data_IF_824133995462
#
_entry.id   IF_824133995462
#
_cell.length_a   1.000
_cell.length_b   1.000
_cell.length_c   1.000
_cell.angle_alpha   90.00
_cell.angle_beta   90.00
_cell.angle_gamma   90.00
#
_symmetry.space_group_name_H-M   'P 1'
#
loop_
_entity.id
_entity.type
_entity.pdbx_description
1 polymer ?
#
# COMPACT_ATOMS: atom_id res chain seq x y z
N UNK A 1 -24.03 -2.63 -26.40
CA UNK A 1 -23.88 -1.75 -25.04
C UNK A 1 -22.84 -1.38 -25.43
N UNK A 2 -22.11 -0.31 -25.07
CA UNK A 2 -20.88 0.35 -24.85
C UNK A 2 -20.31 0.82 -23.48
N UNK A 3 -18.77 0.59 -23.66
CA UNK A 3 -18.39 0.59 -22.38
C UNK A 3 -17.61 2.18 -22.44
N UNK A 4 -17.92 3.15 -21.48
CA UNK A 4 -16.65 4.38 -21.00
C UNK A 4 -15.95 4.01 -19.81
N UNK A 5 -14.70 4.40 -20.05
CA UNK A 5 -14.23 4.21 -18.51
C UNK A 5 -12.84 5.43 -18.97
N UNK A 6 -13.58 6.49 -17.67
CA UNK A 6 -12.76 7.76 -17.59
C UNK A 6 -11.69 7.44 -16.68
N UNK A 7 -10.52 7.88 -17.14
CA UNK A 7 -8.63 7.62 -16.68
C UNK A 7 -9.01 9.15 -16.06
N UNK A 8 -9.35 9.21 -14.99
CA UNK A 8 -8.82 9.96 -13.75
C UNK A 8 -7.40 10.68 -13.82
N UNK A 9 -6.91 11.70 -14.16
CA UNK A 9 -5.46 12.79 -14.44
C UNK A 9 -5.53 14.44 -14.00
N UNK A 10 -4.66 14.24 -13.16
CA UNK A 10 -3.97 15.83 -12.84
C UNK A 10 -2.64 16.26 -14.06
N UNK A 11 -2.07 15.18 -14.82
CA UNK A 11 -0.81 15.31 -15.69
C UNK A 11 -1.09 14.15 -16.83
N UNK A 12 -0.02 14.27 -17.79
CA UNK A 12 0.20 13.93 -18.85
C UNK A 12 0.58 12.55 -18.79
N UNK A 13 0.02 11.75 -19.16
CA UNK A 13 0.49 9.95 -18.85
C UNK A 13 0.68 9.38 -20.09
N UNK A 14 1.38 8.13 -20.37
CA UNK A 14 1.24 6.81 -21.72
C UNK A 14 -0.44 6.35 -21.61
N UNK A 15 -1.05 7.03 -22.05
CA UNK A 15 -2.68 6.39 -22.26
C UNK A 15 -3.02 5.03 -22.94
N UNK A 16 -3.89 4.11 -21.78
CA UNK A 16 -4.20 3.02 -23.15
C UNK A 16 -4.17 3.16 -24.26
N UNK A 17 -3.85 2.12 -25.04
CA UNK A 17 -4.11 2.27 -26.93
C UNK A 17 -5.43 2.01 -27.26
N UNK A 18 -6.49 1.73 -26.44
CA UNK A 18 -7.86 1.42 -26.60
C UNK A 18 -8.72 2.45 -26.15
N UNK A 19 -8.96 2.98 -27.26
CA UNK A 19 -9.79 4.17 -26.97
C UNK A 19 -11.19 4.11 -25.88
N UNK A 20 -11.54 3.63 -25.62
CA UNK A 20 -11.99 3.41 -24.58
C UNK A 20 -12.52 3.82 -23.58
N UNK A 21 -10.85 4.11 -22.80
CA UNK A 21 -10.25 4.54 -22.36
C UNK A 21 -10.00 5.74 -22.51
N UNK A 22 -10.85 6.81 -21.42
CA UNK A 22 -10.83 8.43 -21.77
C UNK A 22 -10.32 8.97 -20.65
N UNK A 23 -8.74 9.67 -21.03
CA UNK A 23 -8.30 10.36 -20.34
C UNK A 23 -9.53 11.75 -19.71
N UNK A 24 -9.41 11.92 -18.39
CA UNK A 24 -11.08 13.14 -17.81
C UNK A 24 -9.69 13.69 -16.86
N UNK A 25 -9.26 14.66 -17.46
CA UNK A 25 -8.58 16.33 -16.50
C UNK A 25 -9.47 16.19 -15.53
N UNK A 26 -9.06 16.17 -14.37
CA UNK A 26 -9.33 16.44 -13.07
C UNK A 26 -8.66 17.53 -12.42
N UNK A 27 -9.86 18.46 -11.56
CA UNK A 27 -9.13 19.76 -10.93
C UNK A 27 -8.46 20.97 -12.67
N UNK A 28 -9.09 20.57 -13.68
CA UNK A 28 -8.96 21.28 -14.45
C UNK A 28 -9.01 22.90 -14.42
N UNK A 29 -9.99 23.67 -13.22
CA UNK A 29 -10.35 24.61 -12.90
C UNK A 29 -8.78 25.26 -12.16
N UNK A 30 -7.84 24.86 -11.79
CA UNK A 30 -6.87 24.63 -10.82
C UNK A 30 -5.65 24.78 -11.29
N UNK A 31 -5.64 23.89 -12.86
CA UNK A 31 -4.66 23.92 -13.44
C UNK A 31 -4.73 24.25 -14.86
N UNK A 32 -3.25 24.31 -15.62
CA UNK A 32 -3.63 24.30 -17.15
C UNK A 32 -3.54 23.21 -18.23
N UNK A 33 -3.87 23.34 -19.39
CA UNK A 33 -4.24 22.55 -20.44
C UNK A 33 -3.47 21.28 -20.49
N UNK A 34 -4.46 20.14 -20.29
CA UNK A 34 -3.87 18.95 -20.51
C UNK A 34 -4.28 18.52 -22.33
N UNK A 35 -5.03 18.99 -22.90
CA UNK A 35 -5.39 19.10 -23.96
C UNK A 35 -6.41 17.40 -23.76
N UNK A 36 -6.98 17.53 -22.84
CA UNK A 36 -7.80 16.07 -22.48
C UNK A 36 -8.95 16.62 -22.61
N UNK A 37 -10.21 15.53 -22.32
CA UNK A 37 -11.44 15.83 -21.44
C UNK A 37 -11.49 16.71 -20.34
N UNK A 38 -12.34 17.59 -19.82
CA UNK A 38 -11.64 18.26 -18.86
C UNK A 38 -13.00 18.81 -17.81
N UNK A 39 -12.97 18.57 -16.35
CA UNK A 39 -14.17 18.10 -15.22
C UNK A 39 -14.68 19.13 -15.49
N UNK A 40 -13.77 20.84 -16.03
CA UNK A 40 -14.61 21.93 -15.25
C UNK A 40 -15.48 22.72 -16.23
N UNK A 41 -16.16 21.66 -16.67
CA UNK A 41 -17.32 21.89 -18.16
C UNK A 41 -18.59 21.60 -17.60
N UNK A 42 -19.67 21.63 -17.88
CA UNK A 42 -21.27 21.81 -17.67
C UNK A 42 -21.63 21.43 -16.11
N UNK A 43 -22.37 20.98 -15.39
CA UNK A 43 -22.26 20.96 -13.87
C UNK A 43 -21.15 19.70 -13.56
N UNK A 44 -20.33 20.75 -12.92
CA UNK A 44 -19.45 20.17 -12.04
C UNK A 44 -18.61 21.07 -10.66
N UNK A 45 -17.88 20.51 -9.74
CA UNK A 45 -16.99 21.03 -8.94
C UNK A 45 -15.52 20.85 -8.96
N UNK A 46 -15.54 21.08 -10.24
CA UNK A 46 -13.85 21.18 -10.62
C UNK A 46 -12.32 22.16 -9.71
N UNK A 47 -13.26 22.79 -9.04
CA UNK A 47 -12.55 23.72 -8.63
C UNK A 47 -12.56 23.51 -6.74
N UNK A 48 -12.92 22.15 -6.72
CA UNK A 48 -13.04 21.24 -5.56
C UNK A 48 -11.81 20.78 -5.24
N UNK A 49 -11.28 20.38 -6.29
CA UNK A 49 -10.37 19.24 -6.78
C UNK A 49 -9.13 19.07 -5.37
N UNK A 50 -8.36 20.27 -4.59
CA UNK A 50 -7.99 20.38 -3.93
C UNK A 50 -8.09 18.94 -2.82
N UNK A 51 -9.84 19.14 -2.48
CA UNK A 51 -10.13 18.37 -1.34
C UNK A 51 -11.10 17.00 -1.89
N UNK A 52 -11.54 17.11 -2.75
CA UNK A 52 -12.24 15.92 -3.49
C UNK A 52 -11.10 15.06 -4.84
N UNK A 53 -10.05 15.87 -5.32
CA UNK A 53 -9.02 14.97 -5.67
C UNK A 53 -9.80 14.47 -7.08
N UNK A 54 -9.41 13.30 -7.28
CA UNK A 54 -10.21 12.55 -8.57
C UNK A 54 -11.28 12.06 -8.48
N UNK A 55 -12.55 12.78 -7.21
CA UNK A 55 -13.79 12.35 -7.55
C UNK A 55 -14.78 13.79 -8.24
N UNK A 56 -13.92 14.90 -8.39
CA UNK A 56 -14.09 16.21 -9.26
C UNK A 56 -14.31 15.64 -10.99
N UNK A 57 -13.84 14.40 -11.23
CA UNK A 57 -14.04 13.75 -12.16
C UNK A 57 -15.05 13.04 -12.38
N UNK A 58 -15.34 11.71 -11.07
CA UNK A 58 -16.19 11.39 -10.77
C UNK A 58 -18.03 12.07 -10.38
N UNK A 59 -18.45 13.06 -9.79
CA UNK A 59 -19.09 14.36 -9.97
C UNK A 59 -19.54 14.56 -11.54
N UNK A 60 -17.97 15.04 -12.13
CA UNK A 60 -18.37 15.35 -13.95
C UNK A 60 -19.18 14.16 -14.89
N UNK A 61 -18.54 12.59 -14.68
CA UNK A 61 -19.42 11.75 -15.48
C UNK A 61 -20.84 11.48 -15.01
N UNK A 62 -21.00 11.42 -13.19
CA UNK A 62 -22.38 11.78 -12.74
C UNK A 62 -23.19 12.61 -13.46
N UNK A 63 -22.87 13.60 -13.81
CA UNK A 63 -23.53 14.91 -14.32
C UNK A 63 -23.74 15.16 -15.88
N UNK A 64 -22.41 14.68 -16.42
CA UNK A 64 -22.58 15.11 -17.93
C UNK A 64 -22.53 13.99 -18.92
N UNK A 65 -22.14 12.50 -18.00
CA UNK A 65 -22.08 12.05 -19.69
C UNK A 65 -23.29 10.86 -19.42
N UNK A 66 -23.98 10.77 -20.43
CA UNK A 66 -25.65 10.11 -20.87
C UNK A 66 -25.60 9.18 -22.14
N UNK A 67 -24.55 9.22 -22.85
CA UNK A 67 -24.24 8.08 -24.07
C UNK A 67 -24.01 6.75 -24.33
N UNK A 68 -23.05 6.51 -22.79
CA UNK A 68 -22.60 5.17 -22.34
C UNK A 68 -23.67 4.25 -21.62
N UNK A 69 -24.06 2.71 -22.15
CA UNK A 69 -24.67 1.72 -21.39
C UNK A 69 -23.94 1.59 -19.96
N UNK A 70 -22.61 1.77 -20.21
CA UNK A 70 -21.75 1.14 -19.16
C UNK A 70 -20.52 1.89 -18.27
N UNK A 71 -20.59 2.60 -17.84
CA UNK A 71 -19.18 3.99 -17.43
C UNK A 71 -18.71 3.16 -16.02
N UNK A 72 -17.44 3.14 -16.38
CA UNK A 72 -16.47 3.14 -15.56
C UNK A 72 -15.51 4.33 -15.20
N UNK A 73 -14.80 4.20 -13.60
CA UNK A 73 -13.66 5.23 -13.78
C UNK A 73 -12.47 4.63 -13.39
N UNK A 74 -11.29 4.92 -13.53
CA UNK A 74 -9.90 4.63 -13.21
C UNK A 74 -8.75 5.72 -12.99
N UNK A 75 -7.86 5.32 -12.52
CA UNK A 75 -6.90 6.75 -12.52
C UNK A 75 -5.76 6.07 -13.32
N UNK A 76 -4.94 7.17 -13.99
CA UNK A 76 -4.07 7.05 -14.61
C UNK A 76 -3.10 6.10 -14.86
N UNK A 77 -2.79 5.98 -13.36
CA UNK A 77 -1.56 4.20 -13.69
C UNK A 77 -2.25 3.46 -12.91
N UNK A 78 -3.43 3.01 -12.60
CA UNK A 78 -4.65 2.17 -11.85
C UNK A 78 -5.24 1.19 -12.99
N UNK A 79 -4.88 0.23 -13.32
CA UNK A 79 -5.91 -0.63 -14.25
C UNK A 79 -6.71 -1.77 -13.75
N UNK A 80 -8.08 -1.88 -14.17
CA UNK A 80 -8.62 -3.15 -13.95
C UNK A 80 -7.73 -4.43 -14.69
N UNK A 81 -7.09 -5.54 -14.21
CA UNK A 81 -6.22 -6.28 -15.28
C UNK A 81 -7.29 -7.68 -15.05
N UNK A 82 -7.51 -8.34 -16.07
CA UNK A 82 -7.58 -9.91 -16.35
C UNK A 82 -6.38 -10.81 -15.63
N UNK A 83 -7.03 -12.09 -15.26
CA UNK A 83 -6.11 -12.99 -14.91
C UNK A 83 -4.72 -12.98 -15.45
N UNK A 84 -4.22 -12.96 -17.05
CA UNK A 84 -3.12 -13.03 -17.55
C UNK A 84 -2.52 -11.82 -17.73
N UNK A 85 -2.69 -10.57 -16.62
CA UNK A 85 -2.18 -9.38 -16.37
C UNK A 85 -2.61 -8.41 -17.25
N UNK A 86 -3.67 -8.45 -18.33
CA UNK A 86 -3.99 -7.77 -19.52
C UNK A 86 -4.74 -6.54 -18.89
N UNK A 87 -4.70 -5.42 -19.21
CA UNK A 87 -6.10 -4.28 -19.31
C UNK A 87 -7.19 -4.70 -19.65
N UNK A 88 -8.53 -5.05 -19.24
CA UNK A 88 -9.35 -5.41 -19.62
C UNK A 88 -9.92 -4.76 -21.07
N UNK A 89 -9.90 -5.58 -21.92
CA UNK A 89 -11.15 -5.06 -23.25
C UNK A 89 -12.52 -4.60 -22.72
N UNK A 90 -12.77 -3.73 -23.77
CA UNK A 90 -14.33 -3.83 -23.82
C UNK A 90 -15.60 -5.20 -24.04
N UNK A 91 -14.93 -5.43 -24.35
CA UNK A 91 -15.34 -7.19 -24.69
C UNK A 91 -15.75 -8.23 -23.40
N UNK A 92 -14.59 -8.15 -22.73
CA UNK A 92 -14.38 -8.71 -21.78
C UNK A 92 -14.91 -8.28 -20.66
N UNK A 93 -15.11 -6.69 -20.53
CA UNK A 93 -16.13 -6.05 -19.45
C UNK A 93 -17.69 -6.05 -19.80
N UNK A 94 -17.85 -6.47 -20.85
CA UNK A 94 -18.96 -6.48 -21.05
C UNK A 94 -20.57 -8.21 -20.79
N UNK A 95 -19.18 -8.69 -20.81
CA UNK A 95 -19.09 -10.31 -21.16
C UNK A 95 -19.45 -10.25 -18.85
N UNK A 96 -18.44 -9.90 -18.12
CA UNK A 96 -18.68 -9.87 -16.97
C UNK A 96 -19.81 -8.90 -16.29
N UNK A 97 -20.40 -7.88 -17.06
CA UNK A 97 -21.52 -6.96 -16.63
C UNK A 97 -22.84 -7.82 -17.15
N UNK A 98 -22.65 -9.09 -17.48
CA UNK A 98 -23.69 -9.65 -17.91
C UNK A 98 -24.03 -10.51 -16.74
N UNK A 99 -23.55 -11.07 -15.90
CA UNK A 99 -23.53 -11.86 -14.68
C UNK A 99 -23.11 -11.28 -13.48
N UNK A 100 -22.67 -9.86 -12.78
CA UNK A 100 -22.32 -9.60 -12.41
C UNK A 100 -22.54 -7.73 -12.17
N UNK A 101 -23.21 -7.48 -11.23
CA UNK A 101 -23.75 -5.84 -10.86
C UNK A 101 -22.55 -4.75 -11.54
N UNK A 102 -21.66 -4.65 -11.10
CA UNK A 102 -19.93 -4.14 -11.24
C UNK A 102 -18.92 -4.78 -11.08
N UNK A 103 -17.92 -4.24 -11.55
CA UNK A 103 -16.57 -4.95 -11.47
C UNK A 103 -15.86 -3.55 -10.90
N UNK A 104 -14.94 -3.94 -9.95
CA UNK A 104 -13.91 -3.45 -8.98
C UNK A 104 -12.78 -3.89 -8.53
N UNK A 105 -11.66 -3.56 -7.35
CA UNK A 105 -10.69 -4.03 -7.40
C UNK A 105 -10.90 -5.04 -6.46
N UNK A 106 -9.99 -6.22 -6.33
CA UNK A 106 -10.13 -7.21 -5.04
C UNK A 106 -9.76 -6.48 -3.82
N UNK A 107 -10.53 -7.20 -2.61
CA UNK A 107 -10.68 -6.73 -1.30
C UNK A 107 -8.86 -7.14 -0.95
N UNK A 108 -8.58 -5.64 -0.31
CA UNK A 108 -7.10 -5.94 0.29
C UNK A 108 -7.59 -6.48 1.82
N UNK A 109 -6.53 -7.07 2.38
CA UNK A 109 -6.39 -7.38 3.76
C UNK A 109 -5.46 -6.95 4.34
N UNK A 110 -5.87 -6.76 5.63
CA UNK A 110 -4.97 -5.75 6.20
C UNK A 110 -4.50 -6.42 7.94
N UNK A 111 -3.44 -6.15 8.40
CA UNK A 111 -3.58 -7.35 9.99
C UNK A 111 -3.84 -6.21 11.17
N UNK A 112 -4.78 -4.42 10.12
CA UNK A 112 -4.96 -4.21 11.41
C UNK A 112 -6.75 -3.69 11.06
N UNK A 113 -7.59 -3.19 11.83
CA UNK A 113 -8.46 -2.34 10.92
C UNK A 113 -8.48 -1.02 10.37
N UNK A 114 -9.55 -1.00 9.33
CA UNK A 114 -9.78 0.30 8.57
C UNK A 114 -9.37 1.21 9.31
N UNK A 115 -9.98 1.41 10.87
CA UNK A 115 -10.33 2.44 11.64
C UNK A 115 -8.84 2.99 12.20
N UNK A 116 -8.03 1.71 12.90
CA UNK A 116 -6.99 1.77 12.80
C UNK A 116 -5.97 2.34 11.88
N UNK A 117 -5.60 2.03 10.72
CA UNK A 117 -4.94 2.45 9.83
C UNK A 117 -5.30 3.25 9.17
N UNK A 118 -6.80 4.04 9.38
CA UNK A 118 -6.83 5.64 8.76
C UNK A 118 -6.43 6.58 10.16
N UNK A 119 -6.86 5.82 10.73
CA UNK A 119 -5.83 6.63 12.33
C UNK A 119 -4.80 7.08 12.13
N UNK A 120 -3.95 6.51 11.92
CA UNK A 120 -2.07 6.02 11.99
C UNK A 120 -2.05 7.02 10.32
N UNK A 121 -2.66 6.97 9.54
CA UNK A 121 -2.34 8.16 8.10
C UNK A 121 -3.34 9.11 7.90
N UNK A 122 -4.20 9.52 8.51
CA UNK A 122 -5.05 10.51 8.57
C UNK A 122 -5.76 11.29 9.91
N UNK A 123 -6.47 12.05 9.77
CA UNK A 123 -7.18 12.63 10.84
C UNK A 123 -8.69 11.69 10.97
N UNK A 124 -8.33 11.29 12.06
CA UNK A 124 -9.53 10.01 12.39
C UNK A 124 -11.36 10.51 12.52
N UNK A 125 -11.03 12.09 13.11
CA UNK A 125 -12.65 12.96 13.17
C UNK A 125 -13.12 12.85 12.00
N UNK A 126 -12.88 12.98 11.01
CA UNK A 126 -13.31 12.76 9.25
C UNK A 126 -14.04 11.83 9.04
N UNK A 127 -13.48 10.83 9.52
CA UNK A 127 -14.32 9.19 9.61
C UNK A 127 -15.02 9.23 10.72
N UNK A 128 -14.95 9.52 11.80
CA UNK A 128 -16.15 9.45 12.76
C UNK A 128 -17.39 10.32 12.07
N UNK A 129 -17.23 11.39 11.54
CA UNK A 129 -17.94 12.33 11.33
C UNK A 129 -18.67 12.20 9.95
N UNK A 130 -17.92 11.26 9.03
CA UNK A 130 -18.59 10.41 7.94
C UNK A 130 -19.46 9.39 8.09
N UNK A 131 -19.36 8.38 9.26
CA UNK A 131 -20.57 7.62 9.98
C UNK A 131 -21.82 8.46 10.56
N UNK A 132 -21.33 9.61 11.44
CA UNK A 132 -22.45 10.13 12.18
C UNK A 132 -23.16 10.59 11.03
N UNK A 133 -22.61 11.46 9.66
CA UNK A 133 -23.62 11.66 8.50
C UNK A 133 -24.55 10.40 8.00
N UNK A 134 -23.85 9.08 7.98
CA UNK A 134 -24.40 7.96 7.00
C UNK A 134 -25.41 7.83 8.32
N UNK A 135 -25.35 7.57 9.49
CA UNK A 135 -26.32 7.49 10.34
C UNK A 135 -27.64 8.09 10.22
N UNK A 136 -27.71 9.48 10.36
CA UNK A 136 -28.87 10.61 10.21
C UNK A 136 -29.24 10.50 8.23
N UNK A 137 -28.09 10.95 7.82
CA UNK A 137 -29.15 10.52 6.24
C UNK A 137 -29.53 9.20 5.50
N UNK A 138 -28.96 8.27 5.96
CA UNK A 138 -28.85 6.61 5.41
C UNK A 138 -28.71 5.23 6.35
N UNK A 139 -29.77 5.53 7.95
CA UNK A 139 -29.59 5.04 8.81
C UNK A 139 -29.46 3.32 8.38
N UNK A 140 -29.75 3.14 7.31
CA UNK A 140 -29.92 1.51 6.56
C UNK A 140 -28.71 1.29 6.03
N UNK A 141 -27.64 1.83 5.83
CA UNK A 141 -26.13 1.58 5.62
C UNK A 141 -25.53 1.74 6.93
N UNK A 142 -25.80 2.51 8.05
CA UNK A 142 -24.75 2.49 9.59
C UNK A 142 -24.61 1.07 10.12
N UNK A 143 -25.34 -0.14 10.01
CA UNK A 143 -24.74 -1.03 10.16
C UNK A 143 -23.59 -1.61 9.60
N UNK A 144 -23.86 -1.06 8.17
CA UNK A 144 -22.72 -1.97 7.42
C UNK A 144 -21.42 -1.19 7.46
N UNK A 145 -21.42 0.05 7.69
CA UNK A 145 -20.27 1.38 7.52
C UNK A 145 -19.86 0.98 9.05
N UNK A 146 -20.44 0.56 10.43
CA UNK A 146 -19.91 0.42 11.45
C UNK A 146 -19.02 -1.09 11.65
N UNK A 147 -19.88 -1.83 10.76
CA UNK A 147 -19.38 -3.29 10.84
C UNK A 147 -17.94 -3.23 10.02
N UNK A 148 -17.69 -2.40 8.73
CA UNK A 148 -16.38 -2.44 8.03
C UNK A 148 -15.58 -1.37 8.19
N UNK A 149 -15.53 -0.80 9.37
CA UNK A 149 -14.74 0.03 9.33
C UNK A 149 -13.84 -0.32 10.67
N UNK A 150 -14.47 -1.55 11.19
CA UNK A 150 -13.56 -2.27 12.39
C UNK A 150 -13.50 -3.51 11.62
N UNK A 151 -14.06 -3.62 10.31
CA UNK A 151 -13.13 -4.87 9.22
C UNK A 151 -11.44 -4.42 9.30
N UNK A 152 -10.90 -5.37 8.93
CA UNK A 152 -9.70 -6.00 8.44
C UNK A 152 -9.34 -5.96 6.49
N UNK A 153 -10.22 -4.97 6.18
CA UNK A 153 -10.45 -5.43 4.47
C UNK A 153 -10.88 -3.91 3.84
N UNK A 154 -10.53 -3.47 2.57
CA UNK A 154 -11.29 -2.52 1.86
C UNK A 154 -11.26 -2.58 0.12
N UNK A 155 -11.65 -1.93 -0.97
CA UNK A 155 -11.45 -2.22 -1.76
C UNK A 155 -9.87 -1.39 -2.00
N UNK A 156 -9.63 -1.22 -3.36
CA UNK A 156 -8.04 -0.66 -3.63
C UNK A 156 -8.59 0.66 -4.70
N UNK A 157 -8.62 1.97 -4.10
CA UNK A 157 -9.09 2.47 -4.96
C UNK A 157 -11.17 2.79 -4.83
N UNK A 158 -11.50 3.83 -5.60
CA UNK A 158 -12.75 3.59 -5.93
C UNK A 158 -12.59 3.44 -7.11
N UNK A 159 -12.29 2.57 -7.75
CA UNK A 159 -11.89 1.94 -9.27
C UNK A 159 -13.59 1.14 -8.80
N UNK A 160 -14.57 1.26 -9.90
CA UNK A 160 -15.07 0.37 -10.39
C UNK A 160 -15.93 0.82 -11.83
N UNK A 161 -16.88 -0.26 -12.67
CA UNK A 161 -17.25 0.04 -14.08
C UNK A 161 -18.14 -0.70 -13.83
N UNK A 162 -19.51 -0.40 -13.77
CA UNK A 162 -21.02 -0.37 -13.78
C UNK A 162 -21.50 -0.09 -14.60
N UNK A 163 -23.29 -0.20 -14.76
CA UNK A 163 -24.23 0.20 -15.57
C UNK A 163 -24.67 1.73 -15.24
N UNK A 164 -24.42 2.54 -16.35
CA UNK A 164 -24.99 3.66 -16.17
C UNK A 164 -26.21 4.47 -15.02
N UNK A 165 -27.11 3.83 -15.08
CA UNK A 165 -28.12 3.86 -13.91
C UNK A 165 -27.40 3.76 -12.10
N UNK A 166 -26.52 2.21 -12.22
CA UNK A 166 -25.89 2.12 -11.19
C UNK A 166 -25.08 2.82 -10.74
N UNK A 167 -23.83 3.30 -11.59
CA UNK A 167 -23.30 4.23 -11.20
C UNK A 167 -23.84 5.80 -10.65
N UNK A 168 -25.08 5.98 -11.16
CA UNK A 168 -25.58 7.15 -11.08
C UNK A 168 -26.33 7.75 -9.66
N UNK A 169 -26.77 6.43 -9.41
CA UNK A 169 -27.27 5.72 -7.68
C UNK A 169 -26.00 5.72 -6.54
N UNK A 170 -24.90 5.68 -7.14
CA UNK A 170 -23.49 5.39 -5.98
C UNK A 170 -23.04 7.04 -6.37
N UNK A 171 -22.79 7.47 -7.59
CA UNK A 171 -22.50 8.82 -7.28
C UNK A 171 -23.19 9.71 -6.43
N UNK A 172 -25.13 9.90 -6.49
CA UNK A 172 -25.55 10.43 -6.18
C UNK A 172 -25.73 10.07 -4.07
N UNK A 173 -25.66 9.09 -3.85
CA UNK A 173 -25.42 8.59 -2.24
C UNK A 173 -24.21 9.17 -1.88
N UNK A 174 -22.89 8.66 -2.58
CA UNK A 174 -21.98 9.14 -2.21
C UNK A 174 -21.42 10.73 -2.18
N UNK A 175 -22.16 11.31 -3.24
CA UNK A 175 -21.92 12.72 -2.98
C UNK A 175 -22.93 13.61 -1.85
N UNK A 176 -24.12 13.12 -1.62
CA UNK A 176 -24.83 13.21 -0.77
C UNK A 176 -24.01 13.02 0.79
N UNK A 177 -23.67 12.09 0.79
CA UNK A 177 -22.74 12.12 2.67
C UNK A 177 -21.22 13.07 2.45
N UNK A 178 -20.41 13.55 1.14
CA UNK A 178 -19.00 13.63 0.87
C UNK A 178 -20.04 15.10 1.01
N UNK A 179 -21.00 16.06 0.85
CA UNK A 179 -21.25 17.22 0.62
C UNK A 179 -21.72 17.52 1.89
N UNK A 180 -22.27 16.34 3.23
CA UNK A 180 -22.88 16.80 4.57
C UNK A 180 -21.51 17.00 5.09
N UNK A 181 -20.73 15.97 4.75
CA UNK A 181 -19.53 15.77 5.88
C UNK A 181 -18.95 17.05 5.87
N UNK A 182 -18.39 17.64 4.40
CA UNK A 182 -17.90 18.60 4.08
C UNK A 182 -17.98 20.07 5.16
N UNK A 183 -19.77 19.71 5.43
CA UNK A 183 -19.89 21.30 5.91
C UNK A 183 -19.68 21.13 8.12
N UNK A 184 -19.47 19.84 8.35
CA UNK A 184 -18.73 19.63 9.59
C UNK A 184 -17.27 19.10 10.02
N UNK A 185 -16.45 19.58 8.98
CA UNK A 185 -15.31 18.83 9.19
C UNK A 185 -14.26 20.54 8.88
N UNK A 186 -13.51 20.53 9.44
CA UNK A 186 -13.18 22.04 9.19
C UNK A 186 -10.92 21.23 8.56
N UNK A 187 -10.75 21.58 7.43
CA UNK A 187 -9.82 21.12 6.80
C UNK A 187 -8.66 22.39 6.52
N UNK A 188 -9.17 23.77 6.95
CA UNK A 188 -8.20 25.03 6.79
C UNK A 188 -6.67 24.83 7.66
N UNK A 189 -6.84 23.40 8.50
CA UNK A 189 -5.41 23.62 9.06
C UNK A 189 -4.47 22.55 8.63
N UNK A 190 -5.06 21.71 7.52
CA UNK A 190 -4.53 20.29 7.25
C UNK A 190 -3.92 20.64 5.94
N UNK A 191 -1.94 19.78 5.96
CA UNK A 191 -1.49 19.68 4.78
C UNK A 191 -1.84 19.37 3.35
N UNK A 192 -1.39 20.02 2.31
CA UNK A 192 -1.69 19.50 0.94
C UNK A 192 -1.97 17.76 0.64
N UNK A 193 -1.90 16.96 1.43
CA UNK A 193 -1.87 15.65 1.67
C UNK A 193 -3.17 15.55 2.26
N UNK A 194 -3.34 15.46 3.53
CA UNK A 194 -4.50 15.31 4.32
C UNK A 194 -5.92 16.14 3.98
N UNK A 195 -5.58 17.63 3.06
CA UNK A 195 -6.69 18.17 2.39
C UNK A 195 -7.79 17.12 1.34
N UNK A 196 -7.20 16.13 0.96
CA UNK A 196 -7.69 15.71 0.01
C UNK A 196 -8.47 14.22 0.55
N UNK A 197 -9.01 14.25 2.12
CA UNK A 197 -9.69 13.51 2.57
C UNK A 197 -10.97 13.17 2.18
N UNK A 198 -11.69 13.85 1.07
CA UNK A 198 -12.74 13.10 0.53
C UNK A 198 -12.54 12.11 -0.48
N UNK A 199 -11.62 12.39 -1.05
CA UNK A 199 -10.66 11.32 -2.42
C UNK A 199 -10.63 9.66 -1.11
N UNK A 200 -9.85 10.08 0.42
CA UNK A 200 -9.85 9.11 0.66
C UNK A 200 -11.03 8.06 1.57
N UNK A 201 -11.99 9.46 2.31
CA UNK A 201 -13.04 8.83 2.55
C UNK A 201 -14.16 7.74 1.68
N UNK A 202 -14.15 7.98 0.02
CA UNK A 202 -14.64 7.60 -0.96
C UNK A 202 -14.10 5.94 -1.15
N UNK A 203 -12.94 6.02 -1.29
CA UNK A 203 -12.19 4.89 -1.13
C UNK A 203 -12.43 3.32 -0.73
N UNK A 204 -12.96 3.75 0.68
CA UNK A 204 -14.03 3.31 1.85
C UNK A 204 -15.24 2.58 1.30
N UNK A 205 -16.16 4.33 0.96
CA UNK A 205 -17.61 3.96 0.89
C UNK A 205 -17.85 3.31 -0.37
N UNK A 206 -16.75 2.85 -1.48
CA UNK A 206 -17.14 2.20 -2.60
C UNK A 206 -17.80 0.10 -1.84
N UNK A 207 -16.92 0.17 -0.76
CA UNK A 207 -16.71 -1.22 -0.17
C UNK A 207 -18.29 -1.35 0.53
N UNK A 208 -18.38 -0.01 1.17
CA UNK A 208 -20.00 0.48 2.01
C UNK A 208 -21.39 0.00 1.33
N UNK A 209 -21.44 0.62 0.08
CA UNK A 209 -22.11 0.71 -1.08
C UNK A 209 -22.15 -0.81 -1.56
N UNK A 210 -21.67 -1.22 -2.30
CA UNK A 210 -21.59 -2.58 -2.54
C UNK A 210 -22.24 -3.47 -0.91
N UNK A 211 -21.83 -3.55 0.42
CA UNK A 211 -22.25 -4.23 0.98
C UNK A 211 -23.54 -4.27 1.65
N UNK A 212 -24.20 -3.11 1.24
CA UNK A 212 -25.26 -2.19 1.67
C UNK A 212 -26.25 -2.51 0.87
N UNK A 213 -25.94 -2.46 -0.17
CA UNK A 213 -27.21 -2.82 -1.53
C UNK A 213 -27.18 -4.35 -2.26
N UNK A 214 -26.31 -5.58 -1.19
CA UNK A 214 -26.01 -6.72 -2.02
C UNK A 214 -25.73 -7.30 -3.18
N UNK A 215 -24.96 -6.32 -3.74
CA UNK A 215 -24.17 -6.30 -5.03
C UNK A 215 -23.38 -7.25 -5.40
N UNK A 216 -23.55 -7.81 -6.17
CA UNK A 216 -22.70 -9.05 -6.86
C UNK A 216 -21.40 -8.35 -7.71
N UNK A 217 -20.50 -8.38 -6.63
CA UNK A 217 -19.51 -7.75 -7.71
C UNK A 217 -18.27 -8.64 -8.30
N UNK A 218 -17.85 -8.35 -9.16
CA UNK A 218 -16.93 -9.18 -9.86
C UNK A 218 -15.01 -8.52 -9.59
N UNK A 219 -14.73 -8.84 -8.94
CA UNK A 219 -13.13 -8.64 -8.01
C UNK A 219 -12.38 -8.85 -8.59
N UNK A 220 -11.30 -7.95 -9.31
CA UNK A 220 -10.44 -8.39 -10.01
C UNK A 220 -9.05 -7.65 -9.51
N UNK A 221 -7.64 -8.24 -9.95
CA UNK A 221 -6.59 -7.15 -9.93
C UNK A 221 -6.66 -6.13 -10.47
N UNK A 222 -5.44 -4.85 -9.46
CA UNK A 222 -5.56 -3.57 -10.41
C UNK A 222 -3.85 -3.86 -10.80
N UNK A 223 -3.87 -3.77 -11.77
CA UNK A 223 -2.32 -3.19 -12.62
C UNK A 223 -2.00 -1.77 -12.47
N UNK A 224 -0.81 -1.83 -12.17
CA UNK A 224 -0.22 -0.62 -12.15
C UNK A 224 0.79 -0.89 -12.97
N UNK A 225 0.76 0.78 -13.76
CA UNK A 225 1.52 0.49 -15.28
C UNK A 225 2.49 1.96 -15.01
N UNK A 226 2.60 2.97 -13.77
CA UNK A 226 3.88 3.09 -12.78
C UNK A 226 3.90 3.75 -12.20
N UNK A 227 4.91 3.68 -11.00
CA UNK A 227 4.74 4.30 -9.98
C UNK A 227 4.74 5.82 -9.70
N UNK A 228 4.31 5.92 -8.67
CA UNK A 228 4.41 7.90 -8.15
C UNK A 228 6.00 8.20 -8.71
N UNK A 229 5.42 9.72 -9.15
CA UNK A 229 7.28 10.32 -9.36
C UNK A 229 7.94 10.62 -8.18
N UNK A 230 7.22 11.17 -7.51
CA UNK A 230 7.52 11.27 -5.75
C UNK A 230 8.29 9.84 -5.06
N UNK A 231 7.48 8.66 -5.29
CA UNK A 231 8.37 7.58 -5.07
C UNK A 231 9.03 7.44 -5.73
N UNK A 232 9.68 7.23 -7.08
CA UNK A 232 10.79 7.09 -7.50
C UNK A 232 11.97 7.97 -7.86
N UNK A 233 11.74 9.18 -7.07
CA UNK A 233 12.40 10.35 -7.04
C UNK A 233 13.05 10.19 -5.19
N UNK A 234 11.86 9.19 -4.49
CA UNK A 234 12.63 9.07 -3.17
C UNK A 234 13.53 8.06 -3.09
N UNK A 235 13.52 6.99 -4.06
CA UNK A 235 14.33 5.74 -3.97
C UNK A 235 15.62 6.02 -5.15
N UNK A 236 15.92 7.07 -5.91
CA UNK A 236 16.30 7.71 -6.13
C UNK A 236 17.95 8.35 -5.11
N UNK A 237 17.12 9.42 -4.44
CA UNK A 237 17.73 9.92 -3.47
C UNK A 237 18.00 8.71 -2.44
N UNK A 238 17.70 7.89 -1.64
CA UNK A 238 17.71 6.95 -1.17
C UNK A 238 19.11 6.18 -1.92
N UNK A 239 19.03 5.73 -3.17
CA UNK A 239 20.50 5.26 -3.65
C UNK A 239 21.47 6.05 -3.58
N UNK A 240 21.73 7.94 -3.85
CA UNK A 240 22.97 7.95 -3.63
C UNK A 240 23.01 7.75 -2.01
N UNK A 241 22.14 8.52 -0.92
CA UNK A 241 22.81 8.05 0.57
C UNK A 241 23.39 6.42 0.54
N UNK A 242 22.74 5.21 -0.08
CA UNK A 242 23.21 4.43 0.38
C UNK A 242 24.46 3.95 -0.27
N UNK A 243 25.10 4.59 -1.92
CA UNK A 243 26.17 4.96 -2.54
C UNK A 243 27.34 5.61 -1.83
N UNK A 244 26.62 6.47 -0.86
CA UNK A 244 27.73 7.70 -0.16
C UNK A 244 28.16 6.68 1.06
N UNK A 245 27.33 5.52 1.39
CA UNK A 245 27.34 4.73 2.64
C UNK A 245 26.75 6.06 3.68
N UNK A 246 26.01 7.00 3.46
CA UNK A 246 25.60 8.28 4.27
C UNK A 246 24.13 7.34 5.09
N UNK A 247 23.87 6.70 5.89
CA UNK A 247 22.92 6.48 6.75
C UNK A 247 22.14 7.15 7.67
N UNK A 248 22.59 8.18 7.81
CA UNK A 248 22.31 9.05 9.21
C UNK A 248 21.29 10.05 8.15
N UNK A 249 22.09 10.72 6.67
CA UNK A 249 21.14 11.38 5.53
C UNK A 249 19.46 10.33 5.57
N UNK A 250 20.19 8.84 5.03
CA UNK A 250 18.98 8.42 4.39
C UNK A 250 18.14 8.58 5.04
N UNK A 251 18.15 7.81 6.59
CA UNK A 251 17.34 7.92 7.57
C UNK A 251 16.31 9.16 7.43
N UNK A 252 17.38 10.44 7.82
CA UNK A 252 16.62 11.64 8.11
C UNK A 252 15.59 12.21 6.55
N UNK A 253 16.50 11.90 5.27
CA UNK A 253 15.14 12.19 4.48
C UNK A 253 14.18 11.12 3.92
N UNK A 254 14.67 9.80 4.17
CA UNK A 254 13.05 8.86 4.72
C UNK A 254 12.21 9.41 5.64
N UNK A 255 12.48 9.76 6.93
CA UNK A 255 11.62 10.08 7.64
C UNK A 255 11.13 11.31 7.36
N UNK A 256 11.46 12.55 6.79
CA UNK A 256 10.87 13.94 6.29
C UNK A 256 9.70 13.75 5.21
N UNK A 257 10.41 12.39 4.10
CA UNK A 257 9.73 11.61 3.12
C UNK A 257 8.33 11.63 3.68
N UNK A 258 8.44 10.24 4.71
CA UNK A 258 7.06 9.81 5.42
C UNK A 258 6.44 10.79 6.03
N UNK A 259 6.98 11.66 6.72
CA UNK A 259 5.85 12.51 7.70
C UNK A 259 5.15 13.27 6.19
N UNK A 260 6.17 13.67 5.10
CA UNK A 260 4.51 14.07 4.10
C UNK A 260 3.98 12.94 3.93
N UNK A 261 4.51 12.09 3.25
CA UNK A 261 4.01 11.03 3.37
C UNK A 261 3.42 9.89 3.51
N UNK A 262 2.70 9.57 4.54
CA UNK A 262 2.18 8.56 5.69
C UNK A 262 2.11 7.02 4.51
N UNK A 263 1.49 7.44 3.19
CA UNK A 263 0.93 6.05 2.44
C UNK A 263 1.84 5.54 1.81
N UNK A 264 3.36 5.87 1.77
CA UNK A 264 4.51 5.78 0.94
C UNK A 264 4.99 4.40 1.22
N UNK A 265 4.43 3.57 2.01
CA UNK A 265 5.05 2.11 2.68
C UNK A 265 3.76 1.21 1.58
N UNK A 266 2.25 1.94 1.91
CA UNK A 266 1.24 0.64 1.14
C UNK A 266 1.81 0.14 -0.25
N UNK A 267 1.29 -0.96 -0.22
CA UNK A 267 1.92 -1.83 -1.59
C UNK A 267 1.25 -0.94 -2.49
N UNK A 268 -0.40 0.12 -2.33
CA UNK A 268 -0.61 0.61 -3.31
C UNK A 268 0.70 1.68 -3.77
N UNK A 269 1.89 2.58 -3.32
CA UNK A 269 2.71 3.22 -3.52
C UNK A 269 3.97 2.94 -3.63
N UNK A 270 4.49 2.00 -2.88
CA UNK A 270 6.16 1.21 -2.84
C UNK A 270 5.73 -0.10 -3.64
N UNK A 271 5.48 -0.37 -5.04
CA UNK A 271 4.98 -1.59 -5.79
C UNK A 271 6.25 -2.81 -5.88
N UNK A 272 7.21 -2.30 -5.88
CA UNK A 272 8.12 -3.28 -5.86
C UNK A 272 9.06 -3.40 -4.66
N UNK A 273 8.37 -2.96 -3.17
CA UNK A 273 8.76 -3.02 -1.64
C UNK A 273 9.95 -2.43 -1.62
N UNK A 274 10.55 -1.98 -2.53
CA UNK A 274 12.16 -1.40 -2.11
C UNK A 274 12.17 -0.24 -0.89
N UNK A 275 10.83 0.18 -0.55
CA UNK A 275 11.22 1.70 -0.05
C UNK A 275 10.95 0.93 1.41
N UNK A 276 10.05 -0.15 1.82
CA UNK A 276 10.13 -1.12 2.99
C UNK A 276 11.41 -1.76 3.28
N UNK A 277 12.07 -2.35 2.23
CA UNK A 277 13.59 -2.96 1.90
C UNK A 277 14.66 -1.94 2.34
N UNK A 278 14.48 -0.54 1.66
CA UNK A 278 15.31 0.64 1.90
C UNK A 278 14.87 0.59 3.36
N UNK A 279 14.27 1.43 4.42
CA UNK A 279 13.88 1.55 5.58
C UNK A 279 14.17 0.06 6.74
N UNK A 280 14.40 -1.17 5.81
CA UNK A 280 15.54 -2.20 6.74
C UNK A 280 16.80 -1.81 6.41
N UNK A 281 17.46 -1.49 5.47
CA UNK A 281 18.55 -1.26 5.04
C UNK A 281 18.86 -0.20 6.36
N UNK A 282 18.20 0.53 5.99
CA UNK A 282 18.73 1.81 7.24
C UNK A 282 18.95 1.36 8.87
N UNK A 283 18.17 0.49 9.18
CA UNK A 283 18.01 0.07 10.63
C UNK A 283 18.99 -1.00 10.68
N UNK A 284 18.95 -1.77 9.86
CA UNK A 284 20.36 -2.89 9.98
C UNK A 284 21.53 -2.26 9.95
N UNK A 285 21.88 -1.14 9.00
CA UNK A 285 23.19 -0.56 9.43
C UNK A 285 23.62 0.37 10.33
N UNK A 286 22.37 0.95 11.00
CA UNK A 286 22.56 1.70 12.18
C UNK A 286 22.87 0.61 13.20
N UNK A 287 22.11 -0.04 13.29
CA UNK A 287 22.92 -1.15 14.29
C UNK A 287 23.86 -1.96 14.51
N UNK A 288 24.22 -2.31 12.81
CA UNK A 288 25.34 -3.18 12.73
C UNK A 288 27.01 -1.70 13.42
N UNK A 289 26.27 -0.60 12.65
CA UNK A 289 26.97 0.85 13.68
C UNK A 289 27.52 0.32 15.08
N UNK A 290 25.90 0.97 15.70
CA UNK A 290 25.94 0.58 16.88
C UNK A 290 26.73 -0.70 17.90
N UNK A 291 26.78 -1.82 17.23
CA UNK A 291 27.74 -3.15 17.27
C UNK A 291 28.81 -3.21 16.95
N UNK A 292 29.78 -2.51 16.67
CA UNK A 292 30.84 -1.90 15.72
C UNK A 292 31.14 -2.73 14.74
N UNK A 293 30.57 -3.45 14.05
CA UNK A 293 30.51 -3.86 12.70
C UNK A 293 30.64 -3.26 11.38
N UNK A 294 31.33 -4.05 10.43
CA UNK A 294 31.01 -3.14 8.57
C UNK A 294 29.29 -3.69 8.79
N UNK A 295 28.98 -2.69 7.70
CA UNK A 295 27.90 -2.65 7.71
C UNK A 295 27.54 -3.16 6.28
N UNK A 296 25.97 -3.73 5.62
CA UNK A 296 25.62 -4.27 4.81
C UNK A 296 26.11 -3.22 3.47
N UNK A 297 26.51 -2.08 3.52
CA UNK A 297 26.83 -0.79 2.12
C UNK A 297 28.35 -1.22 2.08
N UNK A 298 29.28 -1.61 3.29
CA UNK A 298 30.57 -1.50 3.11
C UNK A 298 31.07 -2.89 1.87
N UNK A 299 29.33 -4.02 1.34
CA UNK A 299 30.21 -4.80 0.84
C UNK A 299 28.89 -4.87 -0.55
N UNK A 300 27.88 -3.72 -0.55
CA UNK A 300 26.58 -4.02 -1.44
C UNK A 300 26.01 -2.23 -1.42
N UNK A 301 26.77 -1.79 -1.83
CA UNK A 301 25.74 -0.17 -2.12
C UNK A 301 25.20 0.31 -3.31
N UNK A 302 25.40 -0.29 -4.40
CA UNK A 302 24.73 -0.57 -5.36
C UNK A 302 22.77 -0.83 -4.90
N UNK A 303 22.10 -0.08 -5.38
CA UNK A 303 20.52 0.04 -4.73
C UNK A 303 20.40 -1.39 -5.42
N UNK A 304 19.87 -1.67 -6.86
CA UNK A 304 19.57 -2.90 -6.74
C UNK A 304 20.01 -4.19 -6.59
N UNK A 305 21.42 -3.84 -6.35
CA UNK A 305 22.13 -5.41 -5.77
C UNK A 305 21.95 -5.51 -4.22
N UNK A 306 21.51 -4.14 -3.71
CA UNK A 306 21.70 -4.23 -2.23
C UNK A 306 19.86 -4.93 -1.73
N UNK A 307 18.99 -4.04 -2.41
CA UNK A 307 17.65 -4.49 -2.64
C UNK A 307 17.28 -5.82 -3.07
N UNK A 308 18.37 -6.37 -3.90
CA UNK A 308 18.42 -7.93 -3.91
C UNK A 308 19.26 -8.64 -2.95
N UNK A 309 19.92 -8.22 -1.96
CA UNK A 309 20.14 -8.54 -0.56
C UNK A 309 19.40 -9.03 0.02
N UNK A 310 18.61 -7.58 0.61
CA UNK A 310 17.79 -8.03 1.50
C UNK A 310 16.52 -8.56 0.88
N UNK A 311 15.71 -8.51 0.19
CA UNK A 311 15.05 -9.78 -0.27
C UNK A 311 15.29 -11.01 -0.10
N UNK A 312 16.68 -11.23 -0.66
CA UNK A 312 16.71 -12.81 -0.43
C UNK A 312 16.99 -13.19 1.00
N UNK A 313 17.59 -12.51 1.72
CA UNK A 313 17.41 -12.39 3.64
C UNK A 313 15.80 -12.86 4.02
N UNK A 314 15.71 -11.57 3.05
CA UNK A 314 13.97 -12.30 4.04
C UNK A 314 13.95 -13.88 3.50
N UNK A 315 13.61 -13.62 2.36
CA UNK A 315 12.79 -15.05 1.91
C UNK A 315 13.27 -16.54 2.99
N UNK A 316 14.80 -16.52 3.01
CA UNK A 316 15.66 -17.60 3.98
C UNK A 316 14.95 -17.26 5.00
N UNK A 317 14.48 -15.59 5.87
CA UNK A 317 14.23 -15.88 6.98
C UNK A 317 13.01 -16.38 7.00
N UNK A 318 11.65 -16.18 5.87
CA UNK A 318 10.49 -16.51 5.74
C UNK A 318 10.64 -17.96 5.87
N UNK A 319 11.44 -18.73 5.12
CA UNK A 319 11.85 -20.20 5.39
C UNK A 319 12.13 -20.91 6.47
N UNK A 320 13.02 -20.11 6.98
CA UNK A 320 13.14 -20.70 8.60
C UNK A 320 12.17 -20.40 9.07
N UNK A 321 11.02 -19.67 9.70
CA UNK A 321 9.76 -18.98 10.45
C UNK A 321 9.02 -20.70 10.17
N UNK A 322 8.93 -20.83 8.69
CA UNK A 322 8.23 -21.89 8.40
C UNK A 322 8.95 -23.23 9.04
N UNK A 323 10.09 -23.57 9.39
CA UNK A 323 10.16 -24.71 9.50
C UNK A 323 11.09 -25.45 8.27
N UNK A 324 11.49 -24.51 7.24
CA UNK A 324 11.82 -25.33 5.94
C UNK A 324 12.88 -24.70 5.56
N UNK A 325 13.93 -24.78 5.84
CA UNK A 325 15.27 -23.97 5.16
C UNK A 325 15.80 -25.02 4.15
N UNK A 326 16.32 -23.88 3.18
CA UNK A 326 16.96 -24.59 2.50
C UNK A 326 18.70 -24.98 2.41
N UNK A 327 19.50 -25.99 2.10
CA UNK A 327 20.76 -26.08 1.88
C UNK A 327 21.15 -24.57 1.53
N UNK A 328 20.87 -24.28 0.42
CA UNK A 328 21.43 -22.57 -0.32
C UNK A 328 21.37 -21.44 1.01
N UNK A 329 20.07 -21.31 1.31
CA UNK A 329 20.21 -20.82 2.86
C UNK A 329 20.78 -20.17 3.68
N UNK A 330 21.42 -21.71 4.02
CA UNK A 330 22.59 -21.90 4.81
C UNK A 330 24.00 -21.24 4.46
N UNK A 331 24.12 -21.81 3.02
CA UNK A 331 25.36 -21.04 2.72
C UNK A 331 25.36 -19.73 2.46
N UNK A 332 24.06 -19.12 2.33
CA UNK A 332 24.22 -17.65 1.77
C UNK A 332 24.29 -17.34 3.38
N UNK A 333 23.35 -17.49 4.00
CA UNK A 333 23.77 -16.88 5.87
C UNK A 333 25.36 -17.03 5.88
N UNK A 334 26.09 -18.08 5.63
CA UNK A 334 27.53 -18.61 6.14
C UNK A 334 28.22 -17.66 5.30
N UNK A 335 27.92 -17.24 3.92
CA UNK A 335 29.59 -16.84 2.90
C UNK A 335 29.08 -15.75 2.46
N UNK A 336 27.71 -14.75 2.47
CA UNK A 336 27.64 -13.61 2.12
C UNK A 336 27.93 -12.20 3.11
N UNK A 337 28.10 -12.27 4.02
CA UNK A 337 28.94 -11.26 5.36
C UNK A 337 27.71 -11.26 5.85
N UNK A 338 26.53 -12.13 6.19
CA UNK A 338 25.45 -11.39 6.78
C UNK A 338 25.74 -11.63 7.98
N UNK A 339 25.14 -10.39 8.87
CA UNK A 339 25.52 -10.30 10.36
C UNK A 339 24.02 -11.01 10.95
N UNK A 340 24.40 -11.02 12.73
CA UNK A 340 23.98 -11.48 13.05
C UNK A 340 22.84 -10.45 13.66
N UNK A 341 23.13 -9.08 12.89
CA UNK A 341 22.33 -8.21 13.62
C UNK A 341 21.14 -8.23 12.27
N UNK A 342 21.75 -7.91 10.90
CA UNK A 342 20.95 -8.16 9.40
C UNK A 342 19.79 -9.75 10.07
N UNK A 343 20.19 -10.57 10.15
CA UNK A 343 19.23 -11.65 10.77
C UNK A 343 18.02 -11.53 11.97
N UNK A 344 18.94 -10.93 12.86
CA UNK A 344 17.86 -10.40 13.72
C UNK A 344 16.55 -9.39 13.54
N UNK A 345 17.33 -8.46 12.63
CA UNK A 345 16.44 -7.49 12.18
C UNK A 345 15.55 -8.24 11.39
N UNK A 346 15.66 -9.11 10.41
CA UNK A 346 14.77 -9.85 9.50
C UNK A 346 13.71 -10.39 10.27
N UNK A 347 14.20 -11.46 11.06
CA UNK A 347 13.44 -11.97 12.09
C UNK A 347 12.18 -11.65 13.04
N UNK A 348 12.83 -9.76 13.23
CA UNK A 348 12.05 -8.71 13.89
C UNK A 348 10.76 -8.51 12.58
N UNK A 349 10.93 -8.36 11.51
CA UNK A 349 10.18 -8.19 10.84
C UNK A 349 9.09 -9.09 10.66
N UNK A 350 9.53 -10.52 10.40
CA UNK A 350 8.72 -11.28 10.10
C UNK A 350 8.16 -12.61 10.93
N UNK A 351 8.90 -12.50 12.08
CA UNK A 351 8.04 -13.33 13.17
C UNK A 351 7.16 -12.58 14.11
N UNK A 352 5.79 -12.90 13.95
CA UNK A 352 4.57 -12.57 14.89
C UNK A 352 4.62 -12.61 15.89
N UNK A 353 5.07 -13.57 16.51
CA UNK A 353 5.37 -13.98 18.28
C UNK A 353 6.70 -14.30 18.91
N UNK A 354 7.05 -13.60 20.09
CA UNK A 354 8.20 -13.84 20.55
C UNK A 354 8.47 -15.44 20.48
N UNK A 355 7.80 -16.33 20.64
CA UNK A 355 8.31 -17.61 20.78
C UNK A 355 8.84 -17.79 19.17
N UNK A 356 7.87 -17.46 17.82
CA UNK A 356 8.34 -17.79 16.71
C UNK A 356 9.75 -16.97 16.39
N UNK A 357 9.91 -16.33 17.05
CA UNK A 357 11.39 -15.20 16.87
C UNK A 357 12.91 -15.91 17.30
N UNK A 358 12.36 -16.76 18.65
CA UNK A 358 13.31 -17.68 19.75
C UNK A 358 13.15 -18.58 19.01
N UNK A 359 12.41 -19.42 18.53
CA UNK A 359 12.16 -20.35 17.57
C UNK A 359 13.62 -20.64 16.15
N UNK A 360 13.26 -19.62 15.79
CA UNK A 360 13.59 -19.32 14.41
C UNK A 360 15.34 -18.43 14.50
N UNK A 361 15.43 -18.14 15.48
CA UNK A 361 17.04 -17.73 16.18
C UNK A 361 18.04 -18.85 16.16
N UNK A 362 16.80 -20.24 17.11
CA UNK A 362 17.59 -21.23 17.92
C UNK A 362 18.00 -22.09 16.58
N UNK A 363 17.30 -21.95 15.55
CA UNK A 363 16.97 -22.93 14.71
C UNK A 363 18.68 -22.29 13.19
N UNK A 364 18.49 -21.15 13.64
CA UNK A 364 19.46 -20.50 12.70
C UNK A 364 20.92 -20.43 13.09
N UNK A 365 20.94 -20.37 14.83
CA UNK A 365 21.82 -20.64 15.68
C UNK A 365 22.87 -22.03 15.40
N UNK A 366 21.54 -23.09 15.61
CA UNK A 366 21.98 -24.73 15.55
C UNK A 366 22.88 -24.96 14.07
N UNK A 367 22.12 -24.32 12.95
CA UNK A 367 22.26 -24.24 11.41
C UNK A 367 23.85 -23.49 11.48
N UNK A 368 24.43 -21.90 11.84
CA UNK A 368 25.80 -21.74 11.73
C UNK A 368 26.76 -22.49 12.69
N UNK A 369 26.03 -22.89 13.43
CA UNK A 369 27.26 -23.61 14.29
C UNK A 369 27.42 -25.28 13.59
N UNK A 370 26.98 -25.45 13.26
CA UNK A 370 27.20 -26.81 12.75
C UNK A 370 28.21 -26.89 11.00
N UNK A 371 28.07 -25.42 10.82
CA UNK A 371 28.89 -24.68 9.56
C UNK A 371 30.43 -24.08 10.11
N UNK A 372 30.12 -24.13 11.37
CA UNK A 372 31.86 -23.82 12.16
C UNK A 372 31.81 -22.54 12.21
N UNK A 373 30.45 -22.07 12.35
CA UNK A 373 30.06 -20.27 12.58
C UNK A 373 30.06 -20.06 13.84
N UNK A 374 30.52 -20.25 15.26
CA UNK A 374 30.77 -20.14 16.43
C UNK A 374 30.41 -18.56 16.93
N UNK A 375 31.16 -17.45 16.49
CA UNK A 375 30.62 -16.44 16.80
C UNK A 375 29.21 -15.76 16.18
N UNK A 376 28.93 -16.40 15.50
CA UNK A 376 27.21 -15.71 14.87
C UNK A 376 26.57 -16.71 15.40
N UNK A 377 26.39 -18.18 15.72
CA UNK A 377 25.23 -18.59 16.53
C UNK A 377 25.56 -18.32 18.03
N UNK A 378 26.45 -18.04 18.22
CA UNK A 378 26.52 -17.43 19.70
C UNK A 378 25.79 -16.45 19.99
N UNK A 379 26.10 -15.03 18.80
CA UNK A 379 25.72 -13.43 18.91
C UNK A 379 23.90 -14.00 18.51
N UNK A 380 23.54 -14.72 17.52
CA UNK A 380 22.18 -15.01 17.83
C UNK A 380 21.27 -15.75 19.08
N UNK A 381 22.22 -16.73 19.56
CA UNK A 381 21.78 -17.29 20.89
C UNK A 381 20.92 -15.81 21.84
N UNK A 382 22.59 -14.77 22.14
CA UNK A 382 22.47 -13.33 22.77
C UNK A 382 20.96 -12.59 22.43
N UNK A 383 20.68 -12.84 21.17
CA UNK A 383 19.49 -11.84 20.40
C UNK A 383 18.04 -12.25 20.75
N UNK A 384 18.09 -13.49 21.48
CA UNK A 384 16.86 -14.32 21.71
C UNK A 384 16.16 -13.82 23.49
N UNK A 385 17.46 -13.19 24.01
CA UNK A 385 16.83 -12.53 25.03
C UNK A 385 16.06 -11.09 25.04
N UNK A 386 15.94 -10.40 23.54
CA UNK A 386 15.70 -9.45 23.46
C UNK A 386 13.62 -10.07 23.38
N UNK A 387 13.40 -11.24 23.11
CA UNK A 387 12.10 -12.02 23.60
C UNK A 387 11.78 -12.32 24.76
N UNK A 388 12.73 -12.92 25.53
CA UNK A 388 12.98 -13.78 26.55
C UNK A 388 14.00 -13.87 26.90
N UNK A 389 14.34 -13.00 28.46
CA UNK A 389 16.11 -13.26 28.76
C UNK A 389 16.24 -15.18 29.44
N UNK A 390 15.01 -15.56 29.97
CA UNK A 390 15.62 -16.80 30.86
C UNK A 390 14.81 -17.69 29.98
N UNK A 391 15.21 -17.98 28.89
CA UNK A 391 14.54 -18.84 27.56
C UNK A 391 15.26 -20.03 28.14
N UNK A 392 14.65 -21.08 28.42
CA UNK A 392 15.64 -22.59 29.02
C UNK A 392 16.37 -22.94 27.66
N UNK A 393 15.70 -23.02 26.69
CA UNK A 393 16.08 -23.47 25.28
C UNK A 393 17.59 -22.63 24.43
N UNK A 394 17.63 -21.47 25.12
CA UNK A 394 18.74 -20.50 24.87
C UNK A 394 19.88 -20.84 25.81
N UNK A 395 19.35 -20.92 27.21
CA UNK A 395 20.58 -21.24 28.07
C UNK A 395 21.08 -22.89 27.84
N UNK A 396 20.20 -23.91 27.79
CA UNK A 396 21.06 -25.51 27.03
C UNK A 396 22.04 -24.91 26.03
N UNK A 397 21.78 -24.15 24.71
CA UNK A 397 22.41 -24.28 23.98
C UNK A 397 23.70 -23.27 24.08
N UNK A 398 23.99 -22.31 24.97
CA UNK A 398 25.25 -21.58 25.16
C UNK A 398 25.81 -22.11 25.95
N UNK A 399 25.43 -22.87 27.42
CA UNK A 399 26.19 -24.67 27.95
C UNK A 399 26.89 -25.27 27.05
N UNK A 400 25.95 -25.48 26.09
CA UNK A 400 26.63 -26.67 24.96
C UNK A 400 27.84 -26.27 24.14
N UNK A 401 27.35 -24.94 23.76
CA UNK A 401 28.10 -24.02 22.65
C UNK A 401 29.84 -23.80 23.39
N UNK A 402 29.57 -23.66 24.88
CA UNK A 402 31.08 -23.14 25.24
C UNK A 402 31.82 -24.14 25.99
N UNK A 403 31.55 -25.67 25.25
CA UNK A 403 32.60 -26.61 25.49
C UNK A 403 33.24 -27.14 24.80
#
# INVERSE_FOLDING_TARGET
MSVKMFTMTHKKFDEPKDTMYIPLHVGRALSFDLGYLADNTGDNISKRNASFSELTGVYWVWKNETSADYVGICHYRRYLINKSGKIFSETELKDILQQYDLITSKRLHYDYTYYEGYKDAHNINDLIKTGEVIQELYPEYYEHFNRLVHAKESYFGNIMVASKPLFDAYAKWLFTILLEVEKRIDISSYDDYHKRVFGFISEFLLLVWVEANQLKAYECMVGMSAEKTETKEMKEKLAVFFKEKDIEGAKQYFMECYEKRPDVLLEASDTTGELKLSMQVISTCENERMCQLRTALDYVNDFATLMNYFRNLNDIIKRYKKKQPLKTDIIYLCNRKVTYIAISIAVMLFCDTNELAIDTLLQISDDMMNQGKEDIALQLLKRCNYYNEDEPRVIARMEKFSV
#
